data_IF_540424262633
#
_entry.id   IF_540424262633
#
_cell.length_a   1.000
_cell.length_b   1.000
_cell.length_c   1.000
_cell.angle_alpha   90.00
_cell.angle_beta   90.00
_cell.angle_gamma   90.00
#
_symmetry.space_group_name_H-M   'P 1'
#
loop_
_entity.id
_entity.type
_entity.pdbx_description
1 polymer ?
#
# COMPACT_ATOMS: atom_id res chain seq x y z
N UNK A 1 -22.04 3.00 -3.67
CA UNK A 1 -20.62 2.19 -4.45
C UNK A 1 -20.09 3.39 -5.10
N UNK A 2 -18.53 3.99 -4.31
CA UNK A 2 -17.81 4.33 -5.21
C UNK A 2 -17.09 4.38 -6.35
N UNK A 3 -17.11 5.05 -7.18
CA UNK A 3 -16.63 4.91 -8.68
C UNK A 3 -15.12 4.90 -8.43
N UNK A 4 -14.50 3.53 -8.73
CA UNK A 4 -13.32 3.26 -8.10
C UNK A 4 -12.49 3.63 -10.20
N UNK A 5 -12.13 4.82 -9.57
CA UNK A 5 -11.34 5.24 -10.91
C UNK A 5 -9.71 5.07 -10.97
N UNK A 6 -8.75 4.13 -11.50
CA UNK A 6 -7.63 4.47 -11.47
C UNK A 6 -6.86 5.69 -11.81
N UNK A 7 -5.73 5.92 -11.34
CA UNK A 7 -4.92 6.93 -11.31
C UNK A 7 -4.25 7.40 -13.10
N UNK A 8 -4.02 8.50 -13.43
CA UNK A 8 -3.18 8.41 -14.58
C UNK A 8 -2.12 7.95 -13.54
N UNK A 9 -0.93 8.12 -15.09
CA UNK A 9 0.75 7.96 -14.27
C UNK A 9 0.98 9.17 -13.66
N UNK A 10 0.70 10.57 -14.68
CA UNK A 10 0.88 11.57 -13.95
C UNK A 10 0.36 12.13 -12.38
N UNK A 11 -0.85 12.02 -12.54
CA UNK A 11 -1.19 11.76 -10.74
C UNK A 11 -1.00 11.10 -9.66
N UNK A 12 -0.61 9.33 -9.73
CA UNK A 12 0.09 8.58 -9.08
C UNK A 12 1.33 9.26 -8.59
N UNK A 13 2.36 9.46 -9.92
CA UNK A 13 3.29 10.32 -9.53
C UNK A 13 3.17 11.78 -8.68
N UNK A 14 2.85 12.05 -8.64
CA UNK A 14 2.28 13.82 -7.72
C UNK A 14 1.70 13.22 -7.00
N UNK A 15 0.64 12.41 -6.44
CA UNK A 15 0.48 11.70 -5.22
C UNK A 15 1.34 10.79 -4.46
N UNK A 16 2.11 10.16 -5.37
CA UNK A 16 3.38 9.30 -4.38
C UNK A 16 4.16 10.49 -3.37
N UNK A 17 4.75 11.72 -4.60
CA UNK A 17 5.84 12.49 -4.59
C UNK A 17 5.13 13.78 -2.99
N UNK A 18 3.76 13.30 -3.10
CA UNK A 18 3.34 14.35 -2.06
C UNK A 18 2.90 13.51 -0.85
N UNK A 19 2.47 12.35 -0.22
CA UNK A 19 2.18 11.43 0.17
C UNK A 19 3.22 10.40 1.09
N UNK A 20 3.88 10.15 0.49
CA UNK A 20 4.42 8.73 0.60
C UNK A 20 5.85 8.53 -0.72
N UNK A 21 6.65 9.88 -0.39
CA UNK A 21 7.52 9.46 -1.32
C UNK A 21 8.63 8.49 -0.92
N UNK A 22 8.91 7.52 -0.22
CA UNK A 22 9.28 6.58 0.39
C UNK A 22 8.94 4.79 -0.49
N UNK A 23 7.73 5.07 -0.83
CA UNK A 23 6.90 4.28 -1.84
C UNK A 23 7.61 4.37 -3.38
N UNK A 24 7.48 2.80 -3.59
CA UNK A 24 8.23 2.51 -5.01
C UNK A 24 6.53 2.02 -6.01
N UNK A 25 6.88 2.29 -7.29
CA UNK A 25 5.62 1.91 -8.54
C UNK A 25 6.10 1.09 -8.84
N UNK A 26 5.06 0.44 -9.53
CA UNK A 26 5.32 -1.30 -10.22
C UNK A 26 4.35 -1.85 -10.76
N UNK A 27 4.67 -2.67 -11.34
CA UNK A 27 3.59 -3.76 -12.48
C UNK A 27 3.87 -4.75 -12.50
N UNK A 28 2.99 -5.65 -12.39
CA UNK A 28 2.78 -7.34 -11.72
C UNK A 28 2.84 -7.87 -13.56
N UNK A 29 3.39 -9.30 -13.54
CA UNK A 29 2.99 -10.13 -14.57
C UNK A 29 2.02 -10.08 -15.48
N UNK A 30 0.88 -9.25 -15.32
CA UNK A 30 -0.49 -9.34 -15.60
C UNK A 30 -0.78 -7.95 -16.22
N UNK A 31 0.34 -6.83 -16.16
CA UNK A 31 0.08 -5.08 -16.50
C UNK A 31 -0.61 -5.13 -15.61
N UNK A 32 -1.03 -5.20 -14.37
CA UNK A 32 -1.50 -4.42 -13.06
C UNK A 32 -0.77 -3.53 -12.11
N UNK A 33 -1.36 -2.27 -12.41
CA UNK A 33 -0.09 -1.56 -11.57
C UNK A 33 -0.49 -1.75 -9.79
N UNK A 34 0.77 -1.29 -9.27
CA UNK A 34 0.77 -1.26 -7.60
C UNK A 34 1.66 -0.69 -7.13
N UNK A 35 2.14 -0.06 -5.63
CA UNK A 35 2.93 0.56 -4.86
C UNK A 35 3.00 -0.27 -3.90
N UNK A 36 4.64 -0.28 -3.48
CA UNK A 36 5.22 -0.99 -2.93
C UNK A 36 5.68 0.00 -1.51
N UNK A 37 6.44 -0.41 -0.64
CA UNK A 37 6.99 -0.12 0.65
C UNK A 37 7.30 -1.55 1.60
N UNK A 38 9.22 -1.44 2.05
CA UNK A 38 9.14 -2.15 2.93
C UNK A 38 9.31 -1.84 4.33
N UNK A 39 8.58 -2.18 5.37
CA UNK A 39 8.68 -1.86 7.05
C UNK A 39 9.76 -2.73 7.83
N UNK A 40 10.52 -2.21 8.39
CA UNK A 40 11.47 -3.07 9.49
C UNK A 40 10.89 -2.68 11.01
N UNK A 41 10.54 -4.08 11.31
CA UNK A 41 10.29 -3.45 12.89
C UNK A 41 11.06 -4.50 13.70
N UNK A 42 11.55 -4.13 14.68
CA UNK A 42 12.76 -4.24 15.54
C UNK A 42 12.78 -5.72 16.64
N UNK A 43 11.19 -6.12 16.35
CA UNK A 43 10.92 -7.54 16.36
C UNK A 43 9.50 -8.10 15.79
N UNK A 44 9.21 -9.40 15.85
CA UNK A 44 8.41 -9.99 15.09
C UNK A 44 7.14 -9.84 15.55
N UNK A 45 6.34 -9.12 16.97
CA UNK A 45 5.62 -8.76 17.63
C UNK A 45 4.94 -7.70 17.39
N UNK A 46 6.48 -6.70 17.10
CA UNK A 46 5.68 -5.15 16.95
C UNK A 46 5.43 -5.34 15.45
N UNK A 47 5.86 -5.91 14.55
CA UNK A 47 5.37 -6.27 13.01
C UNK A 47 4.23 -6.88 13.22
N UNK A 48 3.51 -7.89 13.73
CA UNK A 48 2.27 -8.50 13.97
C UNK A 48 1.23 -7.24 14.61
N UNK A 49 2.06 -6.16 15.47
CA UNK A 49 1.39 -5.31 16.30
C UNK A 49 0.98 -3.92 14.69
N UNK A 50 1.67 -3.78 13.79
CA UNK A 50 2.04 -2.68 13.06
C UNK A 50 0.87 -3.49 11.57
N UNK A 51 1.09 -4.47 11.30
CA UNK A 51 -0.20 -5.57 10.59
C UNK A 51 -1.55 -5.37 10.94
N UNK A 52 -1.66 -5.54 12.05
CA UNK A 52 -2.90 -5.12 13.34
C UNK A 52 -3.87 -3.67 12.43
N UNK A 53 -2.86 -2.78 13.08
CA UNK A 53 -3.30 -1.69 12.80
C UNK A 53 -3.70 -1.63 11.23
N UNK A 54 -2.64 -1.40 10.12
CA UNK A 54 -3.35 -1.92 8.84
C UNK A 54 -4.50 -2.55 8.74
N UNK A 55 -4.79 -3.61 9.18
CA UNK A 55 -5.97 -4.38 8.70
C UNK A 55 -7.10 -3.58 9.28
N UNK A 56 -7.27 -2.85 10.89
CA UNK A 56 -8.73 -1.85 10.84
C UNK A 56 -8.77 -0.93 10.00
N UNK A 57 -7.51 -0.45 9.20
CA UNK A 57 -7.61 0.14 8.35
C UNK A 57 -8.46 0.20 7.21
N UNK A 58 -8.09 -0.86 6.45
CA UNK A 58 -8.30 -1.44 5.69
C UNK A 58 -9.66 -1.89 5.56
N UNK A 59 -10.17 -2.51 6.87
CA UNK A 59 -11.46 -3.24 7.06
C UNK A 59 -12.38 -1.88 7.27
N UNK A 60 -12.08 -0.24 7.96
CA UNK A 60 -13.08 0.20 7.67
C UNK A 60 -13.16 1.09 6.42
N UNK A 61 -11.75 0.87 5.38
CA UNK A 61 -11.74 1.54 4.04
C UNK A 61 -12.69 0.45 3.20
N UNK A 62 -12.50 -0.73 3.05
CA UNK A 62 -13.00 -1.65 2.34
C UNK A 62 -12.20 -1.98 1.05
N UNK A 63 -10.82 -1.83 1.42
CA UNK A 63 -9.64 -1.71 0.81
C UNK A 63 -8.31 -2.31 1.47
N UNK A 64 -8.22 -3.36 0.65
CA UNK A 64 -7.14 -4.75 1.70
C UNK A 64 -5.63 -4.73 0.40
N UNK A 65 -4.60 -4.41 1.11
CA UNK A 65 -3.62 -4.74 0.98
C UNK A 65 -3.15 -5.91 0.72
N UNK A 66 -2.27 -6.52 0.19
CA UNK A 66 -1.14 -7.55 0.02
C UNK A 66 -0.13 -7.04 1.10
N UNK A 67 0.28 -8.26 2.12
CA UNK A 67 0.94 -8.09 3.08
C UNK A 67 1.80 -9.21 3.29
N UNK A 68 3.43 -9.43 2.68
CA UNK A 68 4.33 -10.64 3.55
C UNK A 68 4.64 -9.81 4.44
N UNK A 69 4.88 -11.19 5.65
CA UNK A 69 5.62 -10.87 6.69
C UNK A 69 6.73 -11.66 6.84
N UNK A 70 7.80 -11.63 6.74
CA UNK A 70 9.43 -12.43 6.60
C UNK A 70 10.24 -12.27 7.92
#
# INVERSE_FOLDING_TARGET
MVEKKSLTSEELQQKINELAPEWKTGENEHGVPFIERVKHASSYMEGINFVNKVAEAAEANNHHPDIHIN
#
